data_IF_165884509813
#
_entry.id   IF_165884509813
#
_cell.length_a   1.000
_cell.length_b   1.000
_cell.length_c   1.000
_cell.angle_alpha   90.00
_cell.angle_beta   90.00
_cell.angle_gamma   90.00
#
_symmetry.space_group_name_H-M   'P 1'
#
loop_
_entity.id
_entity.type
_entity.pdbx_description
1 polymer ?
#
# COMPACT_ATOMS: atom_id res chain seq x y z
N UNK A 1 -27.68 -6.78 -14.24
CA UNK A 1 -26.11 -6.43 -13.33
C UNK A 1 -25.06 -5.96 -14.96
N UNK A 2 -24.51 -4.75 -14.71
CA UNK A 2 -23.90 -4.31 -15.64
C UNK A 2 -22.62 -5.92 -15.71
N UNK A 3 -22.22 -6.19 -16.19
CA UNK A 3 -20.78 -6.98 -16.44
C UNK A 3 -19.84 -5.61 -16.40
N UNK A 4 -19.39 -5.50 -15.19
CA UNK A 4 -17.94 -4.57 -15.28
C UNK A 4 -17.06 -5.43 -15.73
N UNK A 5 -16.95 -5.29 -17.14
CA UNK A 5 -15.24 -5.48 -18.10
C UNK A 5 -14.58 -5.25 -17.28
N UNK A 6 -13.97 -6.65 -16.37
CA UNK A 6 -12.89 -5.94 -15.59
C UNK A 6 -11.30 -6.29 -16.24
N UNK A 7 -11.69 -7.15 -17.38
CA UNK A 7 -10.14 -7.37 -18.23
C UNK A 7 -9.55 -5.96 -19.24
N UNK A 8 -11.61 -5.78 -19.80
CA UNK A 8 -10.89 -4.05 -20.60
C UNK A 8 -10.55 -2.96 -19.69
N UNK A 9 -11.25 -3.03 -18.68
CA UNK A 9 -10.68 -2.04 -17.44
C UNK A 9 -9.25 -2.02 -17.00
N UNK A 10 -8.87 -3.45 -16.77
CA UNK A 10 -7.06 -3.59 -16.90
C UNK A 10 -6.14 -2.98 -17.99
N UNK A 11 -6.88 -3.28 -19.05
CA UNK A 11 -6.35 -2.67 -20.70
C UNK A 11 -6.34 -1.13 -20.39
N UNK A 12 -7.65 -0.68 -19.85
CA UNK A 12 -7.50 0.40 -20.04
C UNK A 12 -6.59 1.42 -18.89
N UNK A 13 -6.28 0.91 -17.97
CA UNK A 13 -5.45 1.59 -16.31
C UNK A 13 -3.97 1.20 -17.33
N UNK A 14 -3.85 0.28 -18.12
CA UNK A 14 -2.79 0.02 -18.81
C UNK A 14 -2.34 1.50 -19.27
N UNK A 15 -3.17 1.17 -20.39
CA UNK A 15 -3.22 2.29 -21.53
C UNK A 15 -2.81 3.96 -20.48
N UNK A 16 -3.73 4.17 -19.39
CA UNK A 16 -3.39 5.53 -18.75
C UNK A 16 -1.88 5.52 -18.43
N UNK A 17 -1.53 4.36 -17.82
CA UNK A 17 0.02 4.27 -17.13
C UNK A 17 1.00 5.08 -17.88
N UNK A 18 0.70 4.11 -19.41
CA UNK A 18 2.26 3.73 -20.09
C UNK A 18 2.07 5.35 -20.77
N UNK A 19 0.84 5.90 -20.90
CA UNK A 19 0.81 7.16 -21.44
C UNK A 19 1.21 8.43 -20.32
N UNK A 20 1.34 8.35 -19.06
CA UNK A 20 1.56 8.95 -17.87
C UNK A 20 0.29 9.84 -17.51
N UNK A 21 -0.34 9.35 -18.22
CA UNK A 21 -2.11 9.98 -17.32
C UNK A 21 -2.55 8.82 -16.12
N UNK A 22 -2.69 10.16 -15.00
CA UNK A 22 -3.31 9.71 -13.78
C UNK A 22 -2.80 8.64 -13.14
N UNK A 23 -1.27 8.72 -13.48
CA UNK A 23 -0.82 7.31 -12.66
C UNK A 23 -0.97 6.55 -11.72
N UNK A 24 -0.98 7.37 -10.52
CA UNK A 24 -1.59 7.17 -9.01
C UNK A 24 -2.71 6.58 -9.05
N UNK A 25 -3.71 7.02 -9.38
CA UNK A 25 -4.65 6.61 -9.80
C UNK A 25 -5.19 5.09 -10.69
N UNK A 26 -4.84 5.48 -11.62
CA UNK A 26 -4.72 4.28 -12.34
C UNK A 26 -4.14 2.80 -12.20
N UNK A 27 -3.01 3.11 -11.47
CA UNK A 27 -2.57 2.09 -10.73
C UNK A 27 -2.80 1.26 -9.33
N UNK A 28 -3.60 2.34 -8.62
CA UNK A 28 -4.11 1.73 -7.38
C UNK A 28 -5.90 1.04 -7.77
N UNK A 29 -6.36 1.46 -8.56
CA UNK A 29 -7.56 0.90 -9.32
C UNK A 29 -6.96 -0.31 -10.33
N UNK A 30 -6.20 -0.49 -10.97
CA UNK A 30 -5.97 -1.50 -11.44
C UNK A 30 -5.56 -2.51 -10.45
N UNK A 31 -4.90 -1.94 -9.42
CA UNK A 31 -4.55 -2.99 -8.63
C UNK A 31 -5.12 -4.00 -7.69
N UNK A 32 -6.62 -2.93 -7.55
CA UNK A 32 -7.80 -3.43 -6.50
C UNK A 32 -8.82 -4.50 -7.65
N UNK A 33 -8.91 -4.20 -8.98
CA UNK A 33 -9.59 -4.97 -10.12
C UNK A 33 -8.79 -6.21 -10.03
N UNK A 34 -7.02 -6.06 -10.39
CA UNK A 34 -6.78 -7.42 -10.55
C UNK A 34 -6.66 -8.38 -8.83
N UNK A 35 -6.57 -7.51 -7.80
CA UNK A 35 -7.01 -8.22 -6.56
C UNK A 35 -7.88 -8.96 -6.67
N UNK A 36 -9.63 -8.71 -7.36
CA UNK A 36 -10.64 -8.80 -7.33
C UNK A 36 -10.92 -10.12 -8.18
N UNK A 37 -9.78 -10.10 -9.06
CA UNK A 37 -9.59 -11.35 -10.01
C UNK A 37 -8.42 -12.32 -9.90
N UNK A 38 -8.69 -12.68 -8.74
CA UNK A 38 -7.38 -13.78 -8.23
C UNK A 38 -5.96 -13.07 -8.89
N UNK A 39 -5.86 -12.05 -9.58
CA UNK A 39 -4.55 -12.19 -10.16
C UNK A 39 -3.68 -10.78 -9.02
N UNK A 40 -3.35 -11.70 -7.86
CA UNK A 40 -2.86 -10.78 -6.89
C UNK A 40 -1.25 -10.77 -6.92
N UNK A 41 -1.13 -11.76 -7.77
CA UNK A 41 0.64 -11.65 -8.29
C UNK A 41 0.86 -10.32 -9.42
N UNK A 42 0.70 -10.73 -10.28
CA UNK A 42 0.68 -9.25 -11.33
C UNK A 42 -0.01 -8.22 -10.90
N UNK A 43 -0.59 -8.18 -9.98
CA UNK A 43 -1.17 -6.51 -9.01
C UNK A 43 0.42 -6.15 -8.29
N UNK A 44 1.00 -7.05 -7.87
CA UNK A 44 2.12 -6.74 -6.78
C UNK A 44 3.38 -6.21 -8.22
N UNK A 45 3.49 -6.89 -9.12
CA UNK A 45 4.53 -6.79 -10.25
C UNK A 45 4.19 -5.55 -10.87
N UNK A 46 2.89 -5.04 -11.13
CA UNK A 46 2.65 -3.36 -11.38
C UNK A 46 2.92 -2.57 -10.54
N UNK A 47 2.62 -2.84 -9.32
CA UNK A 47 2.61 -1.72 -8.37
C UNK A 47 4.25 -2.00 -8.04
N UNK A 48 5.37 -2.93 -7.91
CA UNK A 48 6.64 -2.87 -7.89
C UNK A 48 7.48 -2.11 -9.27
N UNK A 49 6.93 -2.41 -10.28
CA UNK A 49 7.36 -2.17 -11.66
C UNK A 49 6.90 0.10 -11.82
N UNK A 50 5.71 0.00 -11.11
CA UNK A 50 5.32 1.57 -11.49
C UNK A 50 5.22 2.72 -10.10
N UNK A 51 5.07 2.12 -9.24
CA UNK A 51 5.00 2.90 -8.02
C UNK A 51 6.29 3.90 -7.95
N UNK A 52 7.64 3.88 -9.00
CA UNK A 52 8.21 5.16 -8.56
C UNK A 52 7.44 6.51 -9.70
N UNK A 53 7.13 6.43 -10.37
CA UNK A 53 6.35 6.79 -11.14
C UNK A 53 5.08 7.97 -10.15
N UNK A 54 5.16 7.23 -8.79
CA UNK A 54 3.47 7.86 -8.19
C UNK A 54 3.93 9.03 -7.40
N UNK A 55 3.11 9.47 -7.01
CA UNK A 55 3.28 10.61 -5.88
C UNK A 55 3.73 10.02 -4.79
N UNK A 56 4.62 10.65 -3.92
CA UNK A 56 4.91 10.82 -2.41
C UNK A 56 3.15 10.37 -2.15
N UNK A 57 2.16 10.87 -1.99
CA UNK A 57 1.07 10.89 -1.13
C UNK A 57 0.57 9.76 -1.61
N UNK A 58 0.60 8.59 -2.63
CA UNK A 58 0.09 8.04 -3.16
C UNK A 58 1.40 6.30 -2.63
N UNK A 59 2.17 7.01 -1.99
CA UNK A 59 3.16 5.52 -2.03
C UNK A 59 2.57 4.95 -0.59
N UNK A 60 1.68 5.67 0.46
CA UNK A 60 1.25 5.62 1.52
C UNK A 60 -0.23 4.57 1.05
N UNK A 61 -1.08 4.69 0.18
CA UNK A 61 -1.98 4.30 -0.47
C UNK A 61 -1.70 2.63 -1.18
N UNK A 62 -0.29 3.22 -1.86
CA UNK A 62 -0.01 1.74 -2.63
C UNK A 62 0.73 0.31 -1.73
N UNK A 63 1.75 1.30 -0.68
CA UNK A 63 2.24 0.18 0.83
C UNK A 63 0.84 -0.45 1.33
N UNK A 64 -0.22 0.20 1.38
CA UNK A 64 -0.97 0.07 1.93
C UNK A 64 -1.95 -1.54 1.33
N UNK A 65 -2.05 -1.42 -0.02
CA UNK A 65 -2.14 -2.36 -1.19
C UNK A 65 -1.16 -3.37 -1.27
N UNK A 66 0.14 -3.28 -1.06
CA UNK A 66 0.72 -4.10 -1.10
C UNK A 66 0.92 -5.22 0.11
N UNK A 67 0.45 -4.61 1.57
CA UNK A 67 0.43 -5.23 2.53
C UNK A 67 -0.72 -6.23 2.38
N UNK A 68 -1.90 -6.14 2.12
CA UNK A 68 -2.83 -6.32 1.66
C UNK A 68 -2.66 -7.98 0.49
N UNK A 69 -1.96 -7.75 -0.43
CA UNK A 69 -1.69 -8.50 -1.73
C UNK A 69 -0.62 -9.51 -1.58
N UNK A 70 0.44 -9.01 -0.24
CA UNK A 70 1.26 -10.17 0.09
C UNK A 70 0.50 -11.36 0.86
N UNK A 71 -0.51 -10.64 1.63
CA UNK A 71 -1.32 -11.95 2.47
C UNK A 71 -2.04 -12.77 1.78
N UNK A 72 -2.35 -11.90 0.78
CA UNK A 72 -3.07 -13.09 -0.02
C UNK A 72 -2.48 -13.88 -0.90
N UNK A 73 -1.17 -13.53 -1.29
CA UNK A 73 -0.32 -14.59 -1.71
C UNK A 73 0.73 -15.37 -0.75
N UNK A 74 0.48 -15.00 0.66
CA UNK A 74 1.15 -15.71 1.81
C UNK A 74 2.73 -15.42 1.56
N UNK A 75 3.42 -14.07 1.02
CA UNK A 75 4.27 -13.69 0.97
C UNK A 75 4.74 -12.91 1.81
N UNK A 76 4.89 -13.72 3.47
CA UNK A 76 5.27 -13.08 4.44
C UNK A 76 6.22 -12.37 4.56
N UNK A 77 7.62 -12.69 4.16
CA UNK A 77 9.04 -11.91 3.88
C UNK A 77 8.62 -10.67 3.42
N UNK A 78 8.37 -10.47 2.48
CA UNK A 78 7.95 -9.17 1.46
C UNK A 78 6.95 -8.35 2.52
N UNK A 79 5.92 -8.83 3.05
CA UNK A 79 5.34 -8.73 3.85
C UNK A 79 5.71 -7.52 5.42
N UNK A 80 6.64 -8.56 5.98
CA UNK A 80 7.84 -7.79 6.95
C UNK A 80 8.57 -7.15 6.63
N UNK A 81 9.27 -7.12 5.81
CA UNK A 81 9.97 -5.80 5.47
C UNK A 81 9.31 -4.85 5.10
N UNK A 82 8.36 -4.92 4.45
CA UNK A 82 7.76 -3.45 4.03
C UNK A 82 6.92 -2.91 5.15
N UNK A 83 6.81 -4.28 6.34
CA UNK A 83 6.44 -2.99 7.53
C UNK A 83 7.65 -2.65 8.62
N UNK A 84 9.02 -3.29 8.52
CA UNK A 84 10.12 -2.87 9.08
C UNK A 84 10.83 -1.24 8.36
N UNK A 85 10.20 -1.56 7.07
CA UNK A 85 10.54 0.16 6.36
C UNK A 85 9.88 1.13 7.30
N UNK A 86 8.59 0.72 6.84
CA UNK A 86 7.61 2.01 7.26
C UNK A 86 7.33 2.24 8.98
N UNK A 87 7.89 1.27 10.13
CA UNK A 87 8.24 1.83 11.13
C UNK A 87 9.12 2.35 11.31
N UNK A 88 10.19 1.97 10.53
CA UNK A 88 11.88 2.91 10.59
C UNK A 88 11.38 4.64 10.08
N UNK A 89 10.69 4.41 9.15
CA UNK A 89 10.61 5.68 8.87
C UNK A 89 9.35 6.79 9.55
N UNK A 90 8.72 5.83 10.74
CA UNK A 90 7.94 6.81 11.43
C UNK A 90 8.50 6.72 12.57
N UNK A 91 9.71 6.03 13.45
CA UNK A 91 10.60 6.23 14.37
C UNK A 91 11.87 7.47 14.07
N UNK A 92 12.25 7.47 12.65
CA UNK A 92 13.00 8.51 12.45
C UNK A 92 11.97 9.97 11.97
N UNK A 93 10.68 9.82 12.18
CA UNK A 93 10.15 11.25 12.07
C UNK A 93 10.19 11.18 10.34
N UNK A 94 10.74 10.79 9.28
CA UNK A 94 10.47 11.19 8.14
C UNK A 94 9.28 11.06 7.44
N UNK A 95 8.47 9.87 7.99
CA UNK A 95 6.71 10.13 7.76
C UNK A 95 6.14 11.40 7.97
N UNK A 96 6.47 11.45 8.77
CA UNK A 96 5.99 12.81 9.44
C UNK A 96 6.73 14.28 9.31
N UNK A 97 7.51 14.22 8.38
CA UNK A 97 8.21 15.46 7.76
C UNK A 97 8.87 16.00 8.95
N UNK A 98 9.67 15.38 9.89
CA UNK A 98 9.96 15.90 11.75
C UNK A 98 9.27 16.58 12.50
N UNK A 99 8.01 16.74 12.36
CA UNK A 99 6.84 17.16 13.21
C UNK A 99 6.54 15.69 14.04
N UNK A 100 5.74 16.06 15.58
CA UNK A 100 5.38 14.67 16.00
C UNK A 100 4.21 14.49 15.75
N UNK A 101 3.06 15.13 14.87
CA UNK A 101 1.67 14.80 14.51
C UNK A 101 2.03 15.04 12.35
N UNK A 102 1.10 14.05 12.05
CA UNK A 102 0.57 14.27 10.98
C UNK A 102 -1.06 14.77 10.76
N UNK A 103 -1.51 15.12 9.72
CA UNK A 103 -2.96 15.18 9.26
C UNK A 103 -3.33 14.33 9.09
N UNK A 104 -4.10 13.27 9.69
CA UNK A 104 -5.04 11.91 8.87
C UNK A 104 -6.15 12.34 8.34
N UNK A 105 -6.87 11.67 7.11
CA UNK A 105 -8.08 11.88 7.13
C UNK A 105 -8.94 10.51 7.13
N UNK A 106 -10.08 10.55 7.94
CA UNK A 106 -11.11 9.23 7.56
C UNK A 106 -12.78 9.82 7.63
N UNK A 107 -13.45 9.07 6.93
CA UNK A 107 -14.72 9.32 6.68
C UNK A 107 -14.91 10.86 6.77
N UNK A 108 -14.18 11.53 5.89
CA UNK A 108 -13.96 12.94 5.66
C UNK A 108 -13.87 13.63 6.72
N UNK A 109 -13.61 13.09 8.13
CA UNK A 109 -12.97 14.28 8.92
C UNK A 109 -11.50 14.18 9.03
N UNK A 110 -10.67 15.33 9.55
CA UNK A 110 -9.33 15.13 9.77
C UNK A 110 -9.21 15.39 11.23
N UNK A 111 -7.98 14.45 11.61
CA UNK A 111 -7.21 14.41 12.78
C UNK A 111 -5.98 14.63 12.96
N UNK A 112 -5.51 14.95 14.19
CA UNK A 112 -4.26 14.49 13.97
C UNK A 112 -3.95 13.21 14.87
N UNK A 113 -2.83 12.64 14.17
CA UNK A 113 -2.04 11.33 14.19
C UNK A 113 -0.62 11.30 14.68
N UNK A 114 -0.46 10.51 15.80
CA UNK A 114 0.92 10.92 16.48
C UNK A 114 1.71 9.79 16.24
N UNK A 115 3.05 9.68 16.44
CA UNK A 115 3.76 9.35 15.63
C UNK A 115 3.53 7.59 16.29
N UNK A 116 3.21 7.76 18.18
CA UNK A 116 2.49 6.36 18.87
C UNK A 116 2.08 5.59 17.88
N UNK A 117 0.56 6.77 18.08
CA UNK A 117 -0.79 5.96 17.24
C UNK A 117 -0.50 5.37 15.71
N UNK A 118 0.47 5.96 15.53
CA UNK A 118 1.08 4.89 14.00
C UNK A 118 1.63 3.99 13.83
N UNK A 119 2.88 3.75 14.81
CA UNK A 119 3.22 2.43 15.37
C UNK A 119 2.09 1.64 15.94
N UNK A 120 1.61 2.00 16.89
CA UNK A 120 0.41 0.97 17.34
C UNK A 120 -0.47 0.64 15.79
N UNK A 121 -1.08 1.18 14.84
CA UNK A 121 -1.60 0.93 14.21
C UNK A 121 -0.79 0.03 13.24
N UNK A 122 0.43 0.27 12.79
CA UNK A 122 1.49 -0.80 12.08
C UNK A 122 1.70 -2.56 12.66
N UNK A 123 2.26 -2.36 14.36
CA UNK A 123 2.11 -3.28 15.21
C UNK A 123 0.34 -3.88 15.05
N UNK A 124 -0.37 -3.55 15.29
CA UNK A 124 -1.78 -4.49 15.13
C UNK A 124 -1.96 -4.72 13.47
N UNK A 125 -1.35 -4.93 12.69
CA UNK A 125 -1.05 -5.42 11.55
C UNK A 125 -0.09 -6.44 11.03
N UNK A 126 0.80 -6.69 12.63
CA UNK A 126 1.46 -7.80 12.14
C UNK A 126 1.24 -8.74 13.13
N UNK A 127 0.57 -9.68 12.88
CA UNK A 127 0.68 -11.15 13.22
C UNK A 127 0.95 -12.21 14.40
N UNK A 128 0.82 -12.63 15.47
CA UNK A 128 1.48 -13.13 16.18
C UNK A 128 2.59 -14.09 15.27
N UNK A 129 2.62 -15.01 14.43
CA UNK A 129 3.48 -15.15 13.84
C UNK A 129 4.67 -14.54 13.22
N UNK A 130 4.07 -13.58 12.58
CA UNK A 130 5.06 -12.18 12.42
C UNK A 130 5.63 -11.49 13.13
N UNK A 131 5.35 -11.64 14.64
CA UNK A 131 6.07 -11.50 15.65
C UNK A 131 7.23 -11.38 15.60
N UNK A 132 7.68 -13.42 16.12
CA UNK A 132 8.13 -13.75 16.07
C UNK A 132 9.45 -13.37 15.28
N UNK A 133 9.05 -13.50 14.33
CA UNK A 133 10.14 -13.57 13.04
C UNK A 133 10.84 -11.85 12.98
N UNK A 134 9.96 -11.23 13.72
CA UNK A 134 10.41 -9.34 13.96
C UNK A 134 11.29 -9.90 15.17
N UNK A 135 11.32 -10.16 15.96
CA UNK A 135 12.41 -10.18 17.28
C UNK A 135 13.18 -11.41 16.94
N UNK A 136 13.39 -12.17 16.11
CA UNK A 136 14.45 -13.02 15.63
C UNK A 136 15.59 -12.90 14.92
N UNK A 137 15.25 -11.64 14.19
CA UNK A 137 16.71 -11.18 13.62
C UNK A 137 16.95 -9.74 14.04
#
# INVERSE_FOLDING_TARGET
LVEKDAEASIVWFWKAINSGDRVDSALKDMAVVMKQQDRAEEAIEAIRSFRHLCSRQAQESLDNLLIDLYKKCGKVDEQIELLKQKLKMICLGEAFNGKITKTARSHGKKFQVSIQQEMSRILVRVTAPMLLLLIAN
#
